data_IF_892431889520
#
_entry.id   IF_892431889520
#
_cell.length_a   1.000
_cell.length_b   1.000
_cell.length_c   1.000
_cell.angle_alpha   90.00
_cell.angle_beta   90.00
_cell.angle_gamma   90.00
#
_symmetry.space_group_name_H-M   'P 1'
#
loop_
_entity.id
_entity.type
_entity.pdbx_description
1 polymer ?
#
# COMPACT_ATOMS: atom_id res chain seq x y z
N UNK A 1 2.61 25.43 9.76
CA UNK A 1 2.01 24.42 9.99
C UNK A 1 1.76 23.67 9.00
N UNK A 2 1.86 22.02 9.42
CA UNK A 2 1.71 20.97 8.62
C UNK A 2 -0.07 21.47 7.68
N UNK A 3 0.14 21.20 6.70
CA UNK A 3 -1.19 20.99 5.81
C UNK A 3 -2.04 19.44 6.11
N UNK A 4 -2.80 19.52 5.88
CA UNK A 4 -3.52 17.97 6.42
C UNK A 4 -3.37 17.10 5.43
N UNK A 5 -2.47 17.01 4.38
CA UNK A 5 -2.20 16.03 3.28
C UNK A 5 -1.11 15.87 3.94
N UNK A 6 0.00 16.47 4.25
CA UNK A 6 1.31 16.26 5.16
C UNK A 6 1.04 15.82 6.53
N UNK A 7 0.36 15.73 7.10
CA UNK A 7 0.00 15.13 8.33
C UNK A 7 -1.06 14.15 8.20
N UNK A 8 -1.62 13.73 7.32
CA UNK A 8 -2.29 12.56 7.04
C UNK A 8 -0.98 11.35 6.34
N UNK A 9 -0.39 11.66 5.74
CA UNK A 9 0.77 10.71 4.86
C UNK A 9 1.57 10.79 6.23
N UNK A 10 2.03 11.58 6.85
CA UNK A 10 3.27 11.19 8.18
C UNK A 10 2.68 10.34 9.15
N UNK A 11 1.31 10.37 9.24
CA UNK A 11 0.86 9.86 10.46
C UNK A 11 0.62 8.16 9.88
N UNK A 12 0.42 8.03 8.55
CA UNK A 12 0.58 6.84 7.64
C UNK A 12 1.91 5.84 7.38
N UNK A 13 2.98 6.79 7.01
CA UNK A 13 4.49 6.49 7.33
C UNK A 13 4.71 5.89 8.97
N UNK A 14 4.04 6.63 10.02
CA UNK A 14 4.19 6.58 11.04
C UNK A 14 4.02 4.35 11.59
N UNK A 15 2.57 4.80 10.69
CA UNK A 15 2.13 3.10 11.12
C UNK A 15 3.23 2.19 10.48
N UNK A 16 3.71 2.56 9.11
CA UNK A 16 3.96 1.83 8.29
C UNK A 16 5.56 1.39 9.20
N UNK A 17 5.99 2.24 9.59
CA UNK A 17 7.46 2.40 10.38
C UNK A 17 7.43 1.18 11.92
N UNK A 18 6.47 1.31 12.33
CA UNK A 18 5.88 0.12 12.83
C UNK A 18 5.85 -1.31 12.78
N UNK A 19 6.18 -1.73 11.07
CA UNK A 19 5.96 -2.85 10.88
C UNK A 19 7.77 -3.91 11.22
N UNK A 20 7.00 -4.74 11.98
CA UNK A 20 8.74 -5.90 12.65
C UNK A 20 9.41 -6.06 11.29
N UNK A 21 8.96 -6.30 10.43
CA UNK A 21 9.38 -7.30 9.25
C UNK A 21 10.50 -5.84 8.15
N UNK A 22 11.67 -6.69 8.12
CA UNK A 22 12.77 -5.62 7.76
C UNK A 22 12.67 -5.74 6.43
N UNK A 23 13.25 -4.79 5.39
CA UNK A 23 13.87 -4.79 4.03
C UNK A 23 15.32 -4.06 4.09
N UNK A 24 16.32 -4.99 3.63
CA UNK A 24 18.03 -4.31 3.32
C UNK A 24 18.00 -3.92 2.07
N UNK A 25 18.21 -2.82 2.32
CA UNK A 25 18.36 -1.40 1.14
C UNK A 25 19.86 -2.34 0.36
N UNK A 26 20.35 -1.51 -1.15
CA UNK A 26 21.06 -1.49 -1.53
C UNK A 26 22.25 -1.11 -1.10
N UNK A 27 22.47 -0.10 0.26
CA UNK A 27 23.44 0.35 0.53
C UNK A 27 23.36 -0.39 2.14
N UNK A 28 23.09 -1.32 2.40
CA UNK A 28 23.08 -2.39 3.41
C UNK A 28 22.16 -2.09 4.38
N UNK A 29 21.29 -0.60 4.68
CA UNK A 29 20.19 -0.47 5.52
C UNK A 29 19.28 -1.10 6.06
N UNK A 30 18.92 -1.05 7.10
CA UNK A 30 17.63 -2.29 7.33
C UNK A 30 16.47 -0.85 7.47
N UNK A 31 15.34 -1.43 6.35
CA UNK A 31 13.94 -0.09 6.55
C UNK A 31 12.68 -1.37 6.88
N UNK A 32 12.09 -0.49 7.69
CA UNK A 32 10.55 -1.23 7.62
C UNK A 32 10.00 -1.65 6.23
N UNK A 33 9.72 -3.17 6.08
CA UNK A 33 9.42 -3.56 4.67
C UNK A 33 8.05 -2.85 4.64
N UNK A 34 6.98 -2.73 5.16
CA UNK A 34 5.86 -1.54 4.69
C UNK A 34 5.91 -0.15 3.98
N UNK A 35 6.99 0.59 5.01
CA UNK A 35 7.78 2.11 4.57
C UNK A 35 8.38 1.58 3.59
N UNK A 36 8.82 0.78 3.11
CA UNK A 36 9.89 0.93 2.00
C UNK A 36 8.78 0.44 0.67
N UNK A 37 7.89 -0.58 0.89
CA UNK A 37 6.72 -1.03 -0.08
C UNK A 37 5.97 0.87 -0.26
N UNK A 38 5.78 1.43 0.27
CA UNK A 38 5.07 2.83 0.21
C UNK A 38 6.20 3.58 -0.78
N UNK A 39 7.21 3.75 -0.25
CA UNK A 39 7.58 4.68 -0.93
C UNK A 39 8.12 4.57 -2.00
N UNK A 40 8.12 3.01 -2.85
CA UNK A 40 7.86 2.48 -3.84
C UNK A 40 6.57 2.77 -5.02
N UNK A 41 5.42 2.63 -4.00
CA UNK A 41 4.29 3.13 -4.60
C UNK A 41 3.93 4.06 -4.65
N UNK A 42 4.32 5.34 -3.91
CA UNK A 42 4.75 6.57 -4.57
C UNK A 42 5.25 7.14 -5.53
N UNK A 43 6.60 6.36 -5.81
CA UNK A 43 7.49 6.79 -6.83
C UNK A 43 7.07 6.58 -8.38
N UNK A 44 5.94 5.03 -8.08
CA UNK A 44 5.18 4.55 -9.13
C UNK A 44 3.99 5.57 -9.63
N UNK A 45 3.32 6.28 -8.65
CA UNK A 45 2.27 7.07 -8.98
C UNK A 45 2.42 8.27 -9.63
N UNK A 46 4.10 8.86 -8.76
CA UNK A 46 3.97 10.34 -9.47
C UNK A 46 4.84 10.01 -11.10
N UNK A 47 4.88 9.03 -11.74
CA UNK A 47 5.50 8.83 -13.05
C UNK A 47 4.25 8.26 -13.69
N UNK A 48 3.00 7.64 -13.09
CA UNK A 48 1.65 7.12 -13.83
C UNK A 48 1.17 8.21 -13.60
N UNK A 49 0.71 8.78 -12.54
CA UNK A 49 -0.13 9.75 -12.85
C UNK A 49 0.45 11.01 -11.50
N UNK A 50 1.30 11.98 -12.59
CA UNK A 50 2.17 12.99 -11.65
C UNK A 50 0.78 14.03 -11.01
N UNK A 51 -0.31 14.02 -11.57
CA UNK A 51 -1.67 14.96 -11.56
C UNK A 51 -2.44 14.36 -10.73
N UNK A 52 -1.81 13.19 -9.74
CA UNK A 52 -2.70 12.50 -9.37
C UNK A 52 -3.34 13.24 -7.54
N UNK A 53 -5.12 13.28 -7.28
CA UNK A 53 -5.68 13.91 -6.26
C UNK A 53 -4.77 13.18 -5.15
N UNK A 54 -5.12 14.24 -3.87
CA UNK A 54 -4.56 14.07 -2.72
C UNK A 54 -4.95 12.70 -2.24
N UNK A 55 -6.24 12.23 -2.67
CA UNK A 55 -6.75 11.33 -1.65
C UNK A 55 -6.68 9.58 -1.99
N UNK A 56 -6.20 9.95 -4.08
CA UNK A 56 -5.44 8.83 -4.30
C UNK A 56 -4.12 8.51 -3.65
N UNK A 57 -3.60 10.01 -3.85
CA UNK A 57 -2.02 9.54 -3.36
C UNK A 57 -1.79 9.30 -1.90
N UNK A 58 -2.79 9.36 -0.72
CA UNK A 58 -3.30 8.51 0.17
C UNK A 58 -3.01 7.53 0.60
N UNK A 59 -4.65 7.09 -0.81
CA UNK A 59 -4.92 5.58 -0.64
C UNK A 59 -3.63 4.72 -1.25
N UNK A 60 -2.72 5.17 -2.06
CA UNK A 60 -1.66 4.76 -2.80
C UNK A 60 -0.60 4.18 -1.61
N UNK A 61 -0.50 5.37 -1.16
CA UNK A 61 0.84 5.66 0.13
C UNK A 61 -0.22 4.21 1.50
N UNK A 62 -1.26 4.62 1.69
CA UNK A 62 -2.04 3.62 3.05
C UNK A 62 -1.67 2.18 2.26
N UNK A 63 -1.77 1.45 1.54
CA UNK A 63 -1.62 0.35 0.56
C UNK A 63 -0.84 -0.41 1.77
N UNK A 64 -1.45 -1.66 2.08
CA UNK A 64 -1.18 -2.61 2.98
C UNK A 64 -0.39 -2.24 4.47
N UNK A 65 -1.44 -1.16 5.05
CA UNK A 65 -1.39 -0.20 6.27
C UNK A 65 -1.50 -1.16 7.34
N UNK A 66 -0.66 -1.74 8.14
CA UNK A 66 -0.55 -2.78 9.50
C UNK A 66 -0.74 -4.05 8.65
N UNK A 67 -0.62 -4.68 7.70
CA UNK A 67 -0.99 -5.92 7.07
C UNK A 67 -0.31 -7.31 7.96
N UNK A 68 0.74 -6.74 8.10
CA UNK A 68 1.79 -7.96 8.76
C UNK A 68 1.01 -8.17 10.35
N UNK A 69 -0.17 -7.81 11.21
CA UNK A 69 -0.91 -7.86 12.12
C UNK A 69 -1.96 -8.85 11.71
N UNK A 70 -2.02 -9.40 10.54
CA UNK A 70 -3.30 -10.51 10.34
C UNK A 70 -2.33 -11.02 9.27
N UNK A 71 -2.25 -12.31 9.61
CA UNK A 71 -0.85 -13.16 8.70
C UNK A 71 -2.19 -14.03 7.99
N UNK A 72 -1.55 -14.36 6.98
CA UNK A 72 -1.97 -15.62 5.76
C UNK A 72 -2.52 -16.43 6.44
N UNK A 73 -1.99 -17.27 7.44
CA UNK A 73 -2.38 -18.36 8.13
C UNK A 73 -3.88 -18.84 9.04
N UNK A 74 -3.75 -17.10 9.52
CA UNK A 74 -4.90 -17.08 10.51
C UNK A 74 -6.61 -17.72 9.75
N UNK A 75 -6.32 -17.82 8.22
CA UNK A 75 -7.24 -17.73 7.26
C UNK A 75 -6.99 -19.57 6.65
N UNK A 76 -8.02 -19.99 6.29
CA UNK A 76 -7.67 -21.30 5.46
C UNK A 76 -7.18 -21.67 4.32
N UNK A 77 -6.15 -22.43 4.27
CA UNK A 77 -4.97 -22.31 3.75
C UNK A 77 -5.62 -23.27 1.93
N UNK A 78 -6.40 -22.92 1.61
CA UNK A 78 -7.27 -22.72 0.44
C UNK A 78 -7.63 -21.98 -0.22
N UNK A 79 -8.50 -21.94 -1.81
CA UNK A 79 -8.55 -20.66 -2.53
C UNK A 79 -9.64 -19.71 -1.77
N UNK A 80 -10.53 -19.99 -0.93
CA UNK A 80 -11.33 -19.41 -0.72
C UNK A 80 -10.88 -18.96 0.73
N UNK A 81 -10.50 -19.86 1.22
CA UNK A 81 -9.45 -18.82 2.62
C UNK A 81 -7.98 -17.35 2.16
N UNK A 82 -8.23 -17.82 0.93
CA UNK A 82 -6.79 -16.80 0.48
C UNK A 82 -8.40 -15.38 0.69
N UNK A 83 -8.64 -15.51 -0.64
CA UNK A 83 -10.05 -14.95 -1.20
C UNK A 83 -10.33 -13.91 0.19
N UNK A 84 -10.93 -14.85 1.20
CA UNK A 84 -11.28 -14.20 2.45
C UNK A 84 -10.55 -13.43 3.45
N UNK A 85 -9.52 -13.85 3.82
CA UNK A 85 -7.94 -13.03 3.79
C UNK A 85 -7.67 -11.94 3.33
N UNK A 86 -7.64 -11.77 1.89
CA UNK A 86 -7.75 -10.13 0.83
C UNK A 86 -8.76 -9.33 1.08
N UNK A 87 -9.54 -10.10 1.21
CA UNK A 87 -10.80 -8.84 1.08
C UNK A 87 -11.00 -8.63 3.02
N UNK A 88 -10.54 -9.31 3.89
CA UNK A 88 -10.28 -8.91 4.94
C UNK A 88 -9.50 -7.65 5.38
N UNK A 89 -7.97 -8.27 4.66
CA UNK A 89 -7.18 -6.86 4.92
C UNK A 89 -7.66 -5.61 4.02
N UNK A 90 -8.55 -5.85 3.02
CA UNK A 90 -8.30 -4.23 2.12
C UNK A 90 -9.58 -4.18 3.21
N UNK A 91 -10.48 -4.50 3.44
CA UNK A 91 -11.18 -3.67 4.53
C UNK A 91 -10.49 -3.22 5.68
N UNK A 92 -9.97 -3.73 6.33
CA UNK A 92 -9.56 -3.59 7.91
C UNK A 92 -8.48 -2.35 7.18
N UNK A 93 -7.40 -2.54 6.53
CA UNK A 93 -6.78 -1.04 5.33
C UNK A 93 -7.63 0.08 5.62
N UNK A 94 -8.94 0.10 4.60
CA UNK A 94 -9.59 1.06 4.66
C UNK A 94 -10.02 1.70 5.00
N UNK A 95 -10.52 0.89 6.68
CA UNK A 95 -10.87 1.77 7.51
C UNK A 95 -9.99 2.44 8.62
N UNK A 96 -8.80 1.83 8.94
CA UNK A 96 -7.75 2.24 9.43
C UNK A 96 -6.94 3.65 8.96
N UNK A 97 -7.05 3.43 7.31
CA UNK A 97 -6.30 4.84 6.80
C UNK A 97 -7.38 5.76 6.92
N UNK A 98 -9.19 5.82 6.49
CA UNK A 98 -9.54 6.75 7.08
C UNK A 98 -9.81 7.16 8.06
N UNK A 99 -9.98 6.53 8.99
CA UNK A 99 -9.61 7.43 10.25
C UNK A 99 -8.38 8.45 10.61
N UNK A 100 -7.44 7.99 10.02
CA UNK A 100 -6.56 8.71 9.96
C UNK A 100 -6.90 10.25 9.11
N UNK A 101 -7.18 10.01 8.22
CA UNK A 101 -7.93 11.09 7.02
C UNK A 101 -9.09 11.97 7.74
N UNK A 102 -10.08 11.12 8.61
CA UNK A 102 -11.18 11.79 9.73
C UNK A 102 -9.92 13.05 10.76
N UNK A 103 -8.99 12.34 11.46
CA UNK A 103 -8.66 12.94 12.43
C UNK A 103 -7.28 14.09 11.52
N UNK A 104 -7.41 13.95 9.91
CA UNK A 104 -6.45 15.20 10.05
C UNK A 104 -7.15 16.21 9.25
N UNK A 105 -8.85 15.70 9.13
CA UNK A 105 -9.64 17.19 8.67
C UNK A 105 -10.46 16.85 7.42
N UNK A 106 -10.10 15.65 6.74
CA UNK A 106 -11.36 15.51 5.58
C UNK A 106 -12.76 15.06 5.66
N UNK A 107 -13.27 15.66 4.86
CA UNK A 107 -14.71 15.59 4.85
C UNK A 107 -15.03 13.92 4.38
N UNK A 108 -16.48 13.44 4.31
CA UNK A 108 -16.62 12.25 4.12
C UNK A 108 -16.68 11.86 2.80
N UNK A 109 -17.00 12.80 1.88
CA UNK A 109 -16.87 12.61 0.47
C UNK A 109 -15.24 12.16 0.07
N UNK A 110 -14.56 12.54 0.75
CA UNK A 110 -12.98 12.55 0.96
C UNK A 110 -12.63 11.01 1.32
N UNK A 111 -13.27 10.83 2.49
CA UNK A 111 -13.38 9.50 3.52
C UNK A 111 -13.38 8.48 2.70
N UNK A 112 -14.63 8.59 2.24
CA UNK A 112 -15.45 7.54 1.19
C UNK A 112 -15.08 7.35 0.09
N UNK A 113 -14.14 8.20 -0.70
CA UNK A 113 -13.42 8.19 -1.58
C UNK A 113 -12.22 7.27 -1.28
N UNK A 114 -11.46 7.33 -0.37
CA UNK A 114 -10.47 6.73 -0.18
C UNK A 114 -10.68 5.18 0.61
N UNK A 115 -11.88 4.71 0.76
CA UNK A 115 -12.33 3.81 1.38
C UNK A 115 -12.35 3.03 -0.07
N UNK A 116 -12.66 3.38 -1.34
CA UNK A 116 -13.35 2.57 -2.22
C UNK A 116 -12.20 2.55 -2.76
N UNK A 117 -11.57 3.51 -2.92
CA UNK A 117 -9.88 2.93 -3.81
C UNK A 117 -9.28 2.04 -3.05
N UNK A 118 -9.00 2.22 -1.66
CA UNK A 118 -8.56 1.05 -1.31
C UNK A 118 -9.00 -0.52 -1.25
N UNK A 119 -10.31 -0.68 -1.50
CA UNK A 119 -11.13 -1.38 -1.61
C UNK A 119 -11.01 -1.83 -3.11
N UNK A 120 -10.49 -1.19 -3.69
CA UNK A 120 -10.54 -1.35 -5.29
C UNK A 120 -11.96 -1.57 -6.42
N UNK A 121 -12.92 -0.89 -4.87
CA UNK A 121 -14.47 -0.56 -6.01
C UNK A 121 -14.03 -0.12 -7.00
N UNK A 122 -14.96 -0.73 -8.10
CA UNK A 122 -14.73 0.08 -9.39
C UNK A 122 -14.00 -0.52 -10.46
N UNK A 123 -13.06 -1.40 -9.80
CA UNK A 123 -12.13 -1.72 -10.73
C UNK A 123 -12.41 -2.53 -12.00
N UNK A 124 -13.49 -3.31 -12.10
CA UNK A 124 -14.15 -4.08 -13.09
C UNK A 124 -14.89 -3.33 -13.96
N UNK A 125 -15.22 -1.87 -13.49
CA UNK A 125 -15.78 -0.92 -14.30
C UNK A 125 -14.71 -0.26 -15.11
N UNK A 126 -13.70 -0.40 -14.64
CA UNK A 126 -12.15 0.47 -15.45
C UNK A 126 -12.69 1.71 -14.73
N UNK A 127 -12.72 2.08 -13.44
CA UNK A 127 -12.79 3.71 -13.17
C UNK A 127 -11.21 3.83 -12.76
N UNK A 128 -11.16 4.98 -13.41
CA UNK A 128 -9.61 5.39 -13.95
C UNK A 128 -8.86 5.32 -12.58
N UNK A 129 -9.05 6.32 -11.73
CA UNK A 129 -8.24 6.26 -9.88
C UNK A 129 -8.03 4.72 -9.59
N UNK A 130 -8.77 3.97 -9.91
CA UNK A 130 -8.77 3.02 -9.08
C UNK A 130 -7.68 1.79 -9.98
N UNK A 131 -8.10 1.88 -11.43
CA UNK A 131 -6.90 1.44 -11.85
C UNK A 131 -5.79 2.33 -12.02
N UNK A 132 -5.16 2.94 -11.79
CA UNK A 132 -3.54 4.21 -11.69
C UNK A 132 -3.76 3.36 -10.47
N UNK A 133 -4.40 2.99 -9.09
CA UNK A 133 -3.45 2.27 -7.86
C UNK A 133 -3.44 0.67 -8.37
N UNK A 134 -4.51 0.00 -9.26
CA UNK A 134 -3.92 -1.14 -9.62
C UNK A 134 -2.57 -1.15 -10.25
N UNK A 135 -2.67 -0.47 -11.61
CA UNK A 135 -1.01 -0.48 -12.19
C UNK A 135 0.22 -0.29 -11.39
N UNK A 136 -0.55 0.81 -10.29
CA UNK A 136 0.88 0.76 -9.52
C UNK A 136 0.86 -0.21 -8.49
N UNK A 137 0.12 -0.47 -7.89
CA UNK A 137 0.86 -2.04 -7.50
C UNK A 137 1.19 -3.10 -8.10
N UNK A 138 0.59 -3.11 -9.68
CA UNK A 138 1.52 -4.36 -10.16
C UNK A 138 2.49 -3.93 -10.67
N UNK A 139 3.19 -2.73 -10.81
CA UNK A 139 4.60 -2.38 -11.14
C UNK A 139 5.57 -2.66 -9.99
N UNK A 140 5.06 -1.93 -8.70
CA UNK A 140 5.93 -2.31 -7.46
C UNK A 140 5.75 -4.31 -7.49
N UNK A 141 5.22 -4.58 -7.22
CA UNK A 141 4.76 -6.30 -7.19
C UNK A 141 6.17 -6.81 -8.20
N UNK A 142 6.19 -6.55 -9.67
CA UNK A 142 7.14 -6.63 -10.96
C UNK A 142 8.35 -6.36 -10.37
N UNK A 143 8.51 -5.63 -9.98
CA UNK A 143 10.11 -5.03 -9.57
C UNK A 143 10.63 -5.38 -8.44
N UNK A 144 9.48 -5.80 -7.02
CA UNK A 144 10.59 -7.04 -5.89
C UNK A 144 10.84 -8.08 -6.58
N UNK A 145 9.40 -8.73 -7.54
CA UNK A 145 9.90 -9.86 -7.88
C UNK A 145 11.04 -10.16 -8.72
N UNK A 146 11.47 -9.25 -9.83
CA UNK A 146 12.68 -9.74 -10.39
C UNK A 146 13.90 -9.23 -9.51
N UNK A 147 13.83 -8.29 -8.82
CA UNK A 147 15.11 -8.20 -7.66
C UNK A 147 15.12 -9.72 -6.90
N UNK A 148 13.94 -10.18 -6.48
CA UNK A 148 14.42 -11.45 -5.68
C UNK A 148 14.86 -12.94 -6.49
N UNK A 149 14.59 -12.65 -8.11
CA UNK A 149 15.05 -13.57 -8.87
C UNK A 149 16.45 -13.00 -9.23
N UNK A 150 17.43 -12.51 -9.15
CA UNK A 150 18.22 -11.90 -9.83
C UNK A 150 19.10 -11.70 -8.88
N UNK A 151 18.67 -11.90 -7.33
CA UNK A 151 19.38 -12.36 -5.73
C UNK A 151 19.78 -13.99 -5.93
N UNK A 152 18.58 -14.31 -6.02
CA UNK A 152 18.94 -15.63 -6.31
C UNK A 152 19.67 -16.49 -7.28
N UNK A 153 19.72 -16.34 -8.74
CA UNK A 153 20.22 -16.13 -9.81
C UNK A 153 22.15 -15.79 -9.33
N UNK A 154 22.36 -14.79 -8.40
CA UNK A 154 23.64 -14.77 -8.35
C UNK A 154 24.64 -15.64 -7.22
N UNK A 155 23.44 -16.33 -6.37
CA UNK A 155 23.92 -16.86 -5.52
C UNK A 155 24.10 -18.47 -6.31
N UNK A 156 23.90 -18.52 -7.38
CA UNK A 156 24.03 -20.06 -7.99
C UNK A 156 25.01 -20.32 -8.82
N UNK A 157 25.80 -18.95 -8.56
CA UNK A 157 27.10 -18.83 -9.49
C UNK A 157 28.41 -18.52 -8.87
N UNK A 158 28.13 -18.81 -7.55
CA UNK A 158 29.51 -19.31 -6.39
C UNK A 158 29.43 -20.30 -6.01
#
# INVERSE_FOLDING_TARGET
MADRYSQAREKIYSGHDEDPNKHTTADGQQVPYETHYARKMESYLEKRAPAASEVLRLAVCGQHFRRWEVPRQDFAMNKIGYHSWRTHLKKRQAQQVSDILKGCGYGDADVSRCIALIEKDGLKQGEEEVQVLEDVACLVFWTISLTSLRTSMTRIRL
#
